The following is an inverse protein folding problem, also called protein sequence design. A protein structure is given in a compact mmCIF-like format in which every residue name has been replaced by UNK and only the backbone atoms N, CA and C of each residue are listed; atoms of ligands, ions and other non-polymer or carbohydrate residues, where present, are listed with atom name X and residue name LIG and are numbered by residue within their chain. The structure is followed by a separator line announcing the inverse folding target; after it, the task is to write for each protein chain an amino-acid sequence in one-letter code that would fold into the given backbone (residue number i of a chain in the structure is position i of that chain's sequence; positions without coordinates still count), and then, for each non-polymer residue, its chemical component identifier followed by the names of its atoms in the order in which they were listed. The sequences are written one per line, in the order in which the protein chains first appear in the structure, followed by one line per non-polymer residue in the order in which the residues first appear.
data_IF_746915395528
#
_entry.id   IF_746915395528
#
_cell.length_a   1.000
_cell.length_b   1.000
_cell.length_c   1.000
_cell.angle_alpha   90.00
_cell.angle_beta   90.00
_cell.angle_gamma   90.00
#
_symmetry.space_group_name_H-M   'P 1'
#
loop_
_entity.id
_entity.type
_entity.pdbx_description
1 polymer ?
#
# COMPACT_ATOMS: atom_id res chain seq x y z
N UNK A 1 -5.30 72.63 -25.79
CA UNK A 1 -5.42 72.77 -27.13
C UNK A 1 -5.23 71.03 -27.14
N UNK A 2 -6.14 70.36 -27.89
CA UNK A 2 -5.98 68.97 -27.99
C UNK A 2 -6.27 68.22 -27.63
N UNK A 3 -6.93 66.53 -27.31
CA UNK A 3 -7.99 66.85 -27.71
C UNK A 3 -8.59 65.07 -27.39
N UNK A 4 -9.78 65.03 -26.78
CA UNK A 4 -10.88 63.93 -26.73
C UNK A 4 -11.51 62.88 -27.88
N UNK A 5 -10.92 61.92 -28.02
CA UNK A 5 -11.99 60.99 -28.48
C UNK A 5 -12.06 59.59 -27.74
N UNK A 6 -13.10 58.93 -27.50
CA UNK A 6 -13.29 57.33 -27.20
C UNK A 6 -13.61 56.40 -28.34
N UNK A 7 -13.20 55.40 -27.79
CA UNK A 7 -14.07 54.16 -27.92
C UNK A 7 -13.83 52.94 -27.51
N UNK A 8 -14.85 52.05 -27.09
CA UNK A 8 -14.90 50.92 -26.33
C UNK A 8 -15.09 49.18 -26.62
N UNK A 9 -15.00 48.69 -26.16
CA UNK A 9 -15.25 47.01 -26.17
C UNK A 9 -13.86 46.24 -26.94
N UNK A 10 -13.01 45.33 -25.82
CA UNK A 10 -14.11 43.88 -25.55
C UNK A 10 -12.73 43.28 -24.78
N UNK A 11 -13.58 42.65 -23.80
CA UNK A 11 -13.16 41.22 -22.88
C UNK A 11 -12.88 40.16 -23.70
N UNK A 12 -11.38 40.08 -23.10
CA UNK A 12 -11.22 38.32 -23.11
C UNK A 12 -10.42 38.10 -21.90
N UNK A 13 -11.09 37.56 -20.77
CA UNK A 13 -11.10 36.68 -20.35
C UNK A 13 -9.81 35.43 -20.31
N UNK A 14 -8.55 35.56 -20.20
CA UNK A 14 -7.53 34.14 -20.45
C UNK A 14 -7.13 34.40 -19.36
N UNK A 15 -7.80 33.90 -18.09
CA UNK A 15 -6.95 33.50 -16.99
C UNK A 15 -6.84 31.82 -17.16
N UNK A 16 -5.63 32.14 -17.61
CA UNK A 16 -4.72 30.57 -17.55
C UNK A 16 -5.23 30.04 -16.09
N UNK A 17 -6.02 29.42 -15.88
CA UNK A 17 -6.08 28.33 -15.13
C UNK A 17 -4.79 27.99 -15.32
N UNK A 18 -3.93 27.83 -14.47
CA UNK A 18 -2.70 26.78 -14.50
C UNK A 18 -3.50 25.95 -13.88
N UNK A 19 -3.91 24.74 -14.35
CA UNK A 19 -4.36 23.66 -14.54
C UNK A 19 -2.80 22.66 -14.35
N UNK A 20 -2.13 23.18 -13.39
CA UNK A 20 -1.02 22.48 -12.84
C UNK A 20 -1.15 20.51 -12.59
N UNK A 21 -0.63 20.47 -13.70
CA UNK A 21 -1.01 18.48 -13.94
C UNK A 21 -0.95 17.62 -12.83
N UNK A 22 -2.49 17.12 -12.74
CA UNK A 22 -2.90 15.96 -11.46
C UNK A 22 -2.30 14.80 -12.34
N UNK A 23 -1.12 14.51 -12.86
CA UNK A 23 0.03 13.77 -12.87
C UNK A 23 -0.07 12.41 -11.38
N UNK A 24 0.14 13.08 -10.43
CA UNK A 24 0.42 11.98 -9.57
C UNK A 24 -1.06 10.94 -9.61
N UNK A 25 -2.15 10.85 -9.43
CA UNK A 25 -3.08 10.04 -9.15
C UNK A 25 -3.81 9.39 -9.80
N UNK A 26 -3.28 9.41 -11.24
CA UNK A 26 -3.72 8.30 -12.75
C UNK A 26 -4.27 6.84 -12.50
N UNK A 27 -4.91 5.98 -12.51
CA UNK A 27 -4.90 4.64 -12.66
C UNK A 27 -3.78 3.97 -13.13
N UNK A 28 -2.72 4.34 -14.20
CA UNK A 28 -1.84 3.65 -14.44
C UNK A 28 -0.21 4.06 -13.13
N UNK A 29 -0.54 5.38 -12.52
CA UNK A 29 0.48 5.56 -11.53
C UNK A 29 0.07 4.42 -10.16
N UNK A 30 -1.29 5.19 -9.81
CA UNK A 30 -1.98 3.68 -8.54
C UNK A 30 -1.36 2.59 -9.13
N UNK A 31 -1.70 2.03 -9.66
CA UNK A 31 -1.70 0.76 -10.40
C UNK A 31 -0.22 0.31 -10.28
N UNK A 32 0.97 1.15 -10.83
CA UNK A 32 2.50 0.89 -10.40
C UNK A 32 2.54 0.88 -9.08
N UNK A 33 2.05 2.07 -8.58
CA UNK A 33 2.44 1.90 -6.86
C UNK A 33 2.10 0.70 -5.70
N UNK A 34 0.64 0.34 -6.52
CA UNK A 34 0.27 -0.76 -5.70
C UNK A 34 1.38 -2.20 -5.82
N UNK A 35 1.26 -1.90 -7.61
CA UNK A 35 2.56 -3.19 -7.52
C UNK A 35 4.02 -3.07 -6.94
N UNK A 36 4.35 -2.05 -6.89
CA UNK A 36 5.78 -1.92 -6.24
C UNK A 36 5.46 -1.69 -4.57
N UNK A 37 4.51 -1.41 -3.90
CA UNK A 37 4.07 -1.84 -2.41
C UNK A 37 4.02 -3.62 -2.38
N UNK A 38 3.28 -3.97 -3.54
CA UNK A 38 3.85 -5.66 -3.29
C UNK A 38 4.92 -6.08 -3.06
N UNK A 39 6.06 -5.65 -3.98
CA UNK A 39 7.42 -6.08 -4.31
C UNK A 39 8.09 -5.40 -2.93
N UNK A 40 7.69 -4.60 -1.89
CA UNK A 40 8.30 -4.26 -0.93
C UNK A 40 7.73 -5.14 0.22
N UNK A 41 6.79 -4.84 -0.18
CA UNK A 41 5.81 -6.31 1.00
C UNK A 41 6.65 -7.47 0.75
N UNK A 42 6.84 -8.34 -0.02
CA UNK A 42 7.06 -9.15 -0.43
C UNK A 42 8.67 -9.50 0.00
N UNK A 43 9.43 -8.40 -0.30
CA UNK A 43 11.31 -8.06 0.11
C UNK A 43 11.19 -7.67 1.59
N UNK A 44 9.92 -7.10 2.34
CA UNK A 44 10.16 -7.50 3.70
C UNK A 44 9.94 -8.19 4.41
N UNK A 45 9.12 -9.17 4.30
CA UNK A 45 8.50 -10.08 4.52
C UNK A 45 9.36 -11.64 4.24
N UNK A 46 10.60 -11.69 3.30
CA UNK A 46 10.93 -12.67 2.87
C UNK A 46 12.03 -12.80 3.78
N UNK A 47 12.44 -12.25 4.53
CA UNK A 47 13.77 -12.68 5.52
C UNK A 47 12.82 -14.15 6.50
N UNK A 48 11.59 -14.16 6.50
CA UNK A 48 11.01 -15.09 7.07
C UNK A 48 10.58 -16.23 7.03
N UNK A 49 10.97 -15.99 4.96
CA UNK A 49 10.38 -17.60 4.63
C UNK A 49 11.85 -18.30 4.49
N UNK A 50 12.01 -19.49 5.02
CA UNK A 50 13.24 -20.57 4.63
C UNK A 50 12.90 -21.60 3.69
N UNK A 51 13.54 -22.02 2.51
CA UNK A 51 12.93 -23.16 1.81
C UNK A 51 12.99 -24.02 2.07
N UNK A 52 11.33 -25.00 1.67
CA UNK A 52 11.20 -25.64 2.31
C UNK A 52 10.09 -25.77 3.60
N UNK A 53 9.59 -24.32 3.89
CA UNK A 53 8.78 -23.53 4.72
C UNK A 53 7.45 -24.15 4.00
N UNK A 54 6.54 -24.55 4.60
CA UNK A 54 4.98 -24.69 4.56
C UNK A 54 4.33 -23.12 4.94
N UNK A 55 2.94 -22.54 4.38
CA UNK A 55 2.66 -21.38 4.73
C UNK A 55 2.35 -21.39 5.74
N UNK A 56 1.64 -21.98 6.92
CA UNK A 56 1.95 -21.96 8.49
C UNK A 56 3.51 -21.41 9.19
N UNK A 57 4.41 -22.32 8.62
CA UNK A 57 5.70 -21.65 9.31
C UNK A 57 6.04 -20.81 8.63
N UNK A 58 6.19 -19.72 7.36
CA UNK A 58 6.08 -18.61 6.74
C UNK A 58 4.82 -18.05 7.71
N UNK A 59 3.74 -17.39 7.69
CA UNK A 59 2.97 -17.13 8.57
C UNK A 59 3.35 -16.82 10.11
N UNK A 60 3.58 -17.88 10.61
CA UNK A 60 4.42 -17.58 11.91
C UNK A 60 5.25 -16.57 11.80
N UNK A 61 6.39 -17.11 11.11
CA UNK A 61 7.84 -15.84 10.99
C UNK A 61 7.33 -15.02 10.72
N UNK A 62 6.36 -14.21 10.13
CA UNK A 62 6.13 -12.79 9.83
C UNK A 62 5.20 -12.54 11.31
N UNK A 63 4.07 -13.10 11.39
CA UNK A 63 2.99 -12.79 12.29
C UNK A 63 3.84 -12.26 13.76
N UNK A 64 5.00 -13.21 14.24
CA UNK A 64 5.67 -13.73 15.86
C UNK A 64 7.12 -13.78 15.53
N UNK A 65 7.60 -14.13 14.51
CA UNK A 65 9.41 -14.27 14.48
C UNK A 65 9.37 -15.86 14.81
N UNK A 66 10.41 -15.35 15.80
CA UNK A 66 11.16 -16.99 16.61
C UNK A 66 10.59 -16.50 18.00
N UNK A 67 10.49 -15.42 18.22
CA UNK A 67 10.19 -14.69 19.98
C UNK A 67 8.88 -15.81 20.65
N UNK A 68 8.68 -16.63 20.23
CA UNK A 68 7.01 -17.59 20.72
C UNK A 68 7.21 -18.83 21.01
N UNK A 69 6.75 -19.69 21.84
CA UNK A 69 6.74 -20.67 21.71
C UNK A 69 6.25 -21.63 20.61
N UNK A 70 6.57 -22.90 20.32
CA UNK A 70 6.12 -23.96 19.27
C UNK A 70 4.12 -23.58 18.98
N UNK A 71 3.34 -23.53 20.27
CA UNK A 71 2.43 -24.01 20.66
C UNK A 71 1.82 -22.52 20.55
N UNK A 72 2.08 -21.23 20.07
CA UNK A 72 1.38 -20.49 20.56
C UNK A 72 0.60 -19.79 19.41
N UNK A 73 -0.98 -20.35 19.69
CA UNK A 73 -2.06 -19.69 18.22
C UNK A 73 -1.71 -18.57 18.06
N UNK A 74 -1.57 -18.30 16.62
CA UNK A 74 -1.66 -16.62 15.74
C UNK A 74 -3.22 -16.22 15.66
N UNK A 75 -3.11 -14.93 16.18
CA UNK A 75 -4.70 -14.45 16.12
C UNK A 75 -5.63 -14.80 14.75
N UNK A 76 -6.41 -14.95 14.85
CA UNK A 76 -7.25 -14.83 13.27
C UNK A 76 -6.55 -12.95 12.58
N UNK A 77 -6.53 -13.67 11.27
CA UNK A 77 -6.12 -12.14 10.47
C UNK A 77 -7.52 -12.09 9.65
N UNK A 78 -7.92 -10.95 9.41
CA UNK A 78 -8.77 -10.59 7.74
C UNK A 78 -8.31 -11.15 6.91
N UNK A 79 -9.41 -11.47 5.84
CA UNK A 79 -9.06 -12.55 4.49
C UNK A 79 -8.09 -11.47 3.68
N UNK A 80 -8.10 -9.76 3.84
CA UNK A 80 -7.62 -8.91 3.09
C UNK A 80 -5.97 -9.25 3.25
N UNK A 81 -5.64 -9.34 4.70
CA UNK A 81 -4.10 -9.91 5.47
C UNK A 81 -3.92 -10.78 5.17
N UNK A 82 -4.32 -12.27 4.44
CA UNK A 82 -4.46 -13.79 4.65
C UNK A 82 -4.32 -13.61 3.20
N UNK A 83 -5.17 -13.00 2.18
CA UNK A 83 -4.18 -13.43 1.05
C UNK A 83 -2.83 -12.51 0.32
N UNK A 84 -2.84 -11.55 1.22
CA UNK A 84 -1.56 -10.49 1.32
C UNK A 84 -0.62 -11.64 1.10
N UNK A 85 -0.46 -11.97 2.48
CA UNK A 85 0.54 -13.38 3.13
C UNK A 85 0.56 -14.43 2.10
N UNK A 86 -0.57 -15.29 1.86
CA UNK A 86 -0.84 -16.42 0.86
C UNK A 86 0.08 -16.09 -0.73
N UNK A 87 -0.60 -15.10 -0.86
CA UNK A 87 0.53 -14.37 -2.60
C UNK A 87 2.07 -14.06 -2.30
N UNK A 88 2.25 -13.53 -1.07
CA UNK A 88 3.47 -13.45 -0.95
C UNK A 88 4.62 -14.87 -0.69
N UNK A 89 4.27 -15.31 0.31
CA UNK A 89 3.96 -17.07 0.26
C UNK A 89 4.62 -17.44 -1.17
N UNK A 90 2.90 -17.70 -1.86
CA UNK A 90 3.34 -18.26 -3.54
C UNK A 90 4.41 -17.59 -4.28
N UNK A 91 4.93 -16.28 -4.21
CA UNK A 91 5.80 -15.74 -4.87
C UNK A 91 7.24 -16.12 -4.35
N UNK A 92 7.66 -15.71 -3.55
CA UNK A 92 8.72 -16.34 -2.52
C UNK A 92 8.78 -18.08 -2.85
N UNK A 93 7.88 -19.23 -2.86
CA UNK A 93 8.13 -20.90 -3.38
C UNK A 93 8.35 -20.53 -4.43
N UNK A 94 7.98 -19.82 -5.28
CA UNK A 94 8.38 -19.65 -6.44
C UNK A 94 9.71 -19.11 -7.12
N UNK A 95 10.17 -18.12 -6.24
CA UNK A 95 11.58 -17.76 -6.25
C UNK A 95 11.41 -16.30 -7.46
N UNK A 96 10.24 -15.93 -7.35
CA UNK A 96 10.00 -14.48 -8.75
C UNK A 96 10.96 -13.45 -8.18
N UNK A 97 11.65 -12.57 -8.71
CA UNK A 97 12.21 -11.61 -9.13
C UNK A 97 10.82 -10.38 -9.06
N UNK A 98 11.65 -9.19 -8.50
CA UNK A 98 11.30 -8.10 -8.22
C UNK A 98 10.59 -7.56 -9.64
N UNK A 99 11.14 -7.93 -10.61
CA UNK A 99 10.52 -7.76 -11.93
C UNK A 99 9.49 -8.36 -12.83
N UNK A 100 9.38 -10.03 -12.09
CA UNK A 100 8.17 -11.03 -12.20
C UNK A 100 6.93 -10.54 -11.50
N UNK A 101 7.19 -9.96 -10.14
CA UNK A 101 6.41 -9.89 -8.87
C UNK A 101 5.63 -8.34 -9.87
N UNK A 102 6.43 -7.60 -10.76
CA UNK A 102 5.86 -6.53 -10.89
C UNK A 102 4.84 -6.84 -12.20
N UNK A 103 5.01 -7.24 -13.18
CA UNK A 103 3.95 -8.24 -13.97
C UNK A 103 3.35 -8.50 -13.70
N UNK A 104 2.82 -9.29 -12.39
CA UNK A 104 1.44 -9.64 -12.05
C UNK A 104 0.46 -9.14 -11.75
N UNK A 105 -0.53 -9.49 -11.34
CA UNK A 105 -1.99 -8.48 -10.54
C UNK A 105 -2.31 -8.87 -8.98
N UNK A 106 -1.29 -8.98 -8.55
CA UNK A 106 -0.65 -8.62 -7.30
C UNK A 106 -1.16 -7.07 -6.55
N UNK A 107 -1.20 -6.18 -7.37
CA UNK A 107 -1.48 -4.69 -6.94
C UNK A 107 -2.92 -4.76 -6.54
N UNK A 108 -3.87 -5.75 -7.21
CA UNK A 108 -5.20 -5.98 -6.58
C UNK A 108 -5.40 -6.20 -5.00
N UNK A 109 -4.61 -6.87 -4.41
CA UNK A 109 -4.32 -7.65 -3.24
C UNK A 109 -4.46 -6.35 -2.17
N UNK A 110 -3.26 -6.10 -2.71
CA UNK A 110 -2.11 -4.52 -1.64
C UNK A 110 -3.86 -3.69 -1.85
N UNK A 111 -4.50 -2.80 -3.16
CA UNK A 111 -5.42 -1.95 -3.47
C UNK A 111 -6.82 -2.94 -2.18
N UNK A 112 -6.88 -4.04 -2.02
CA UNK A 112 -8.08 -4.53 -1.17
C UNK A 112 -7.78 -4.31 0.15
N UNK A 113 -6.39 -4.36 0.47
CA UNK A 113 -5.77 -4.44 1.83
C UNK A 113 -5.86 -3.06 2.41
N UNK A 114 -5.44 -1.77 1.87
CA UNK A 114 -5.75 -0.61 1.59
C UNK A 114 -7.00 0.03 2.17
N UNK A 115 -7.80 -0.40 1.17
CA UNK A 115 -9.21 0.03 1.55
C UNK A 115 -10.29 -0.65 2.60
N UNK A 116 -9.35 -2.04 3.37
CA UNK A 116 -9.51 -2.56 4.47
C UNK A 116 -9.11 -1.83 5.43
N UNK A 117 -7.82 -0.68 5.18
CA UNK A 117 -7.31 -0.24 6.57
C UNK A 117 -8.15 1.19 6.48
N UNK A 118 -8.21 1.62 4.98
CA UNK A 118 -9.27 2.59 5.14
C UNK A 118 -10.58 2.70 6.33
N UNK A 119 -11.02 1.16 5.91
CA UNK A 119 -12.60 1.13 6.56
C UNK A 119 -12.09 1.22 8.41
N UNK A 120 -10.83 0.70 8.67
CA UNK A 120 -10.73 0.43 9.91
C UNK A 120 -10.70 1.92 10.29
N UNK A 121 -9.48 2.82 10.04
CA UNK A 121 -9.45 3.73 10.25
C UNK A 121 -10.61 4.90 10.43
N UNK A 122 -11.88 4.42 10.49
CA UNK A 122 -13.23 5.39 10.84
C UNK A 122 -12.90 4.86 12.76
N UNK A 123 -12.59 3.65 13.08
CA UNK A 123 -12.48 3.35 14.29
C UNK A 123 -11.27 3.45 15.44
N UNK A 124 -10.41 3.44 14.85
CA UNK A 124 -8.59 3.40 15.02
C UNK A 124 -7.89 4.36 14.62
N UNK A 125 -6.77 4.35 15.43
CA UNK A 125 -6.13 5.17 14.46
C UNK A 125 -5.07 4.64 13.25
N UNK A 126 -4.64 5.23 12.45
CA UNK A 126 -4.06 4.37 11.12
C UNK A 126 -2.75 3.39 11.12
N UNK A 127 -1.67 3.54 12.32
CA UNK A 127 -1.03 2.42 12.36
C UNK A 127 -2.20 0.94 13.36
N UNK A 128 -3.14 1.55 14.12
CA UNK A 128 -3.94 0.52 14.16
C UNK A 128 -4.75 -0.46 13.59
N UNK A 129 -4.79 0.51 12.56
CA UNK A 129 -5.60 -0.14 11.38
C UNK A 129 -4.95 -0.94 10.35
N UNK A 130 -3.76 -0.41 10.23
CA UNK A 130 -2.71 -1.33 9.49
C UNK A 130 -2.09 -2.92 10.08
N UNK A 131 -2.14 -3.01 11.90
CA UNK A 131 -1.88 -3.44 12.45
C UNK A 131 -2.65 -4.65 12.76
N UNK A 132 -4.05 -3.70 12.81
CA UNK A 132 -5.10 -5.00 12.73
C UNK A 132 -5.56 -5.63 10.89
N UNK A 133 -5.05 -5.54 9.92
CA UNK A 133 -4.37 -5.91 8.44
C UNK A 133 -3.78 -7.43 9.10
N UNK A 134 -3.02 -7.68 10.50
CA UNK A 134 -2.20 -8.62 10.70
C UNK A 134 -2.58 -9.36 12.06
N UNK A 135 -3.69 -9.06 12.18
CA UNK A 135 -4.18 -9.56 13.66
C UNK A 135 -4.30 -8.96 14.82
N UNK A 136 -3.78 -7.15 14.75
CA UNK A 136 -4.10 -6.15 15.82
C UNK A 136 -2.97 -6.59 16.87
N UNK A 137 -1.99 -6.87 16.84
CA UNK A 137 -0.80 -7.01 17.80
C UNK A 137 0.46 -6.16 17.24
N UNK A 138 0.10 -5.02 17.20
CA UNK A 138 1.41 -4.05 16.69
C UNK A 138 2.49 -4.31 17.82
N UNK A 139 2.65 -4.49 19.14
CA UNK A 139 3.74 -5.13 19.32
C UNK A 139 4.37 -6.11 19.26
N UNK A 140 3.75 -7.31 18.61
CA UNK A 140 4.52 -8.04 18.19
C UNK A 140 5.09 -7.55 16.83
N UNK A 141 4.31 -7.14 16.00
CA UNK A 141 4.87 -6.98 14.53
C UNK A 141 5.83 -5.79 14.78
N UNK A 142 5.79 -5.00 15.54
CA UNK A 142 7.07 -4.39 15.70
C UNK A 142 8.25 -4.86 16.42
N UNK A 143 7.98 -5.98 17.43
CA UNK A 143 9.39 -6.41 17.48
C UNK A 143 9.75 -7.99 17.31
N UNK A 144 9.10 -7.76 15.99
CA UNK A 144 9.24 -9.21 15.25
C UNK A 144 10.88 -9.38 14.69
N UNK A 145 11.91 -9.97 15.26
CA UNK A 145 13.19 -9.90 15.15
C UNK A 145 14.07 -10.31 13.75
N UNK A 146 12.65 -10.92 12.97
CA UNK A 146 13.37 -11.44 11.68
C UNK A 146 13.09 -10.15 10.39
N UNK A 147 11.85 -9.59 11.23
CA UNK A 147 11.81 -8.52 10.19
C UNK A 147 12.16 -7.13 10.39
N UNK A 148 12.54 -7.10 11.88
CA UNK A 148 12.84 -5.69 12.27
C UNK A 148 14.14 -4.95 11.90
N UNK A 149 14.46 -5.50 10.54
CA UNK A 149 16.03 -4.74 9.79
C UNK A 149 15.23 -3.79 9.11
N UNK A 150 15.16 -2.63 9.57
CA UNK A 150 14.26 -1.39 9.11
C UNK A 150 15.06 -0.99 7.93
N UNK A 151 14.63 -1.25 6.70
CA UNK A 151 15.16 -0.53 5.70
C UNK A 151 13.75 0.59 5.09
N UNK A 152 14.04 1.63 6.05
CA UNK A 152 13.41 2.76 5.69
C UNK A 152 12.30 3.51 6.64
N UNK A 153 11.76 4.42 6.80
CA UNK A 153 10.71 5.21 7.96
C UNK A 153 9.48 4.26 8.01
N UNK A 154 8.86 3.33 6.77
CA UNK A 154 7.87 2.56 7.33
C UNK A 154 8.17 1.07 7.54
N UNK A 155 7.39 0.84 8.32
CA UNK A 155 7.52 -0.76 9.00
C UNK A 155 7.12 -1.62 7.56
N UNK A 156 7.34 -2.96 7.73
CA UNK A 156 7.36 -3.82 6.76
C UNK A 156 5.91 -3.96 6.56
N UNK A 157 4.66 -3.73 7.40
CA UNK A 157 2.97 -4.31 7.71
C UNK A 157 2.10 -2.39 7.33
N UNK A 158 3.15 -1.74 7.58
CA UNK A 158 2.73 -0.16 7.05
C UNK A 158 2.03 0.28 5.82
N UNK A 159 1.48 -0.71 5.05
CA UNK A 159 1.16 -0.41 3.40
C UNK A 159 1.05 1.00 2.95
N UNK A 160 0.27 1.25 3.76
CA UNK A 160 -0.31 2.84 3.52
C UNK A 160 0.54 3.83 3.99
N UNK A 161 1.86 4.16 4.66
CA UNK A 161 2.87 4.31 4.65
C UNK A 161 3.79 4.55 3.46
N UNK A 162 4.52 3.10 3.08
CA UNK A 162 4.89 2.56 1.58
C UNK A 162 4.04 3.68 0.64
N UNK A 163 2.79 3.46 0.52
CA UNK A 163 2.32 4.26 -0.40
C UNK A 163 2.43 5.84 -0.24
N UNK A 164 2.17 6.83 0.50
CA UNK A 164 2.66 7.86 0.90
C UNK A 164 4.07 8.16 0.89
N UNK A 165 4.91 7.17 0.64
CA UNK A 165 6.41 7.47 0.06
C UNK A 165 6.32 8.04 -1.38
N UNK A 166 5.43 7.35 -2.14
CA UNK A 166 5.49 7.48 -3.97
C UNK A 166 4.51 8.92 -4.04
N UNK A 167 3.55 8.74 -3.21
CA UNK A 167 2.49 10.27 -3.56
C UNK A 167 2.82 11.74 -2.76
N UNK A 168 3.22 11.51 -1.36
CA UNK A 168 2.99 12.28 -0.32
C UNK A 168 1.82 12.56 0.19
N UNK A 169 1.66 12.93 1.65
CA UNK A 169 0.58 13.04 2.01
C UNK A 169 -0.73 13.40 2.09
N UNK A 170 -0.41 14.48 0.74
CA UNK A 170 -1.76 15.26 0.37
C UNK A 170 -2.66 14.88 -0.52
N UNK A 171 -2.80 13.48 -1.05
CA UNK A 171 -3.91 12.89 -1.59
C UNK A 171 -4.64 11.33 -1.88
N UNK A 172 -4.54 11.35 0.21
CA UNK A 172 -5.58 10.09 0.20
C UNK A 172 -7.01 9.72 -0.21
N UNK A 173 -7.85 10.86 -0.15
CA UNK A 173 -8.95 10.40 -1.09
C UNK A 173 -8.91 9.95 -2.45
N UNK A 174 -8.07 11.05 -3.06
CA UNK A 174 -7.97 10.80 -4.60
C UNK A 174 -7.25 9.20 -5.06
N UNK A 175 -6.35 9.04 -4.53
CA UNK A 175 -5.28 7.73 -4.25
C UNK A 175 -6.79 6.34 -3.95
N UNK A 176 -7.81 6.63 -2.81
CA UNK A 176 -8.47 5.74 -2.69
C UNK A 176 -9.55 5.11 -3.72
N UNK A 177 -9.78 6.84 -4.01
CA UNK A 177 -10.96 6.62 -5.28
C UNK A 177 -10.41 5.98 -6.29
N UNK A 178 -9.22 5.92 -6.47
CA UNK A 178 -8.53 5.52 -7.93
C UNK A 178 -8.26 3.88 -7.69
N UNK A 179 -8.00 3.57 -6.25
CA UNK A 179 -7.55 2.06 -5.93
C UNK A 179 -9.24 1.24 -6.16
N UNK A 180 -10.29 1.99 -5.79
CA UNK A 180 -11.89 1.62 -5.86
C UNK A 180 -12.16 1.36 -7.51
N UNK A 181 -11.72 2.23 -8.30
CA UNK A 181 -12.31 2.68 -9.55
C UNK A 181 -11.31 1.15 -10.10
N UNK A 182 -9.94 0.86 -10.38
CA UNK A 182 -9.17 0.21 -10.81
C UNK A 182 -9.66 -1.41 -10.26
N UNK A 183 -9.98 -1.52 -8.91
CA UNK A 183 -10.69 -3.17 -8.76
C UNK A 183 -12.26 -3.16 -8.98
N UNK A 184 -12.99 -1.77 -9.07
CA UNK A 184 -14.30 -2.39 -9.87
C UNK A 184 -14.13 -2.64 -11.50
N UNK A 185 -13.94 -1.61 -12.14
CA UNK A 185 -13.37 -2.04 -13.42
C UNK A 185 -12.75 -2.82 -14.68
N UNK A 186 -11.93 -4.00 -13.50
CA UNK A 186 -11.78 -5.28 -13.63
C UNK A 186 -11.92 -6.29 -13.33
N UNK A 187 -13.37 -6.64 -12.63
CA UNK A 187 -14.32 -7.62 -12.53
C UNK A 187 -15.89 -7.53 -13.56
#
# INVERSE_FOLDING_TARGET
MRNFKPFLILIFLLSTTYGVAQEKYTEASVTNALKENFVVFVENVRPAYTKGDNYAEFKRGVLVGTSKPPNYTLPPIPIEGENLLKEAYRVLVANYSPNQIMQGSNFKLVGKAVLYINDQTQKKSVADAEAALFGGNDYLLNNNVILNSSRGECKWWELWCHLNQVFGSGGGAQILQTIVTIIINIL
#
